data_IF_799125287242
#
_entry.id   IF_799125287242
#
_cell.length_a   1.000
_cell.length_b   1.000
_cell.length_c   1.000
_cell.angle_alpha   90.00
_cell.angle_beta   90.00
_cell.angle_gamma   90.00
#
_symmetry.space_group_name_H-M   'P 1'
#
loop_
_entity.id
_entity.type
_entity.pdbx_description
1 polymer ?
#
# COMPACT_ATOMS: atom_id res chain seq x y z
N UNK A 1 16.40 -11.78 5.06
CA UNK A 1 15.13 -11.90 5.18
C UNK A 1 14.12 -11.57 4.04
N UNK A 2 12.98 -11.91 3.72
CA UNK A 2 12.18 -11.80 2.65
C UNK A 2 11.26 -10.97 3.06
N UNK A 3 11.28 -9.44 3.02
CA UNK A 3 10.17 -8.50 3.62
C UNK A 3 8.65 -8.94 2.32
N UNK A 4 7.53 -9.28 3.43
CA UNK A 4 6.02 -9.53 2.75
C UNK A 4 5.29 -8.93 3.39
N UNK A 5 3.91 -7.96 3.14
CA UNK A 5 2.87 -8.20 3.66
C UNK A 5 2.25 -9.31 4.32
N UNK A 6 1.54 -9.32 5.51
CA UNK A 6 1.01 -10.11 6.54
C UNK A 6 -0.54 -9.67 6.15
N UNK A 7 -0.87 -8.50 6.56
CA UNK A 7 -1.63 -7.79 6.17
C UNK A 7 -2.36 -6.64 6.12
N UNK A 8 -3.39 -6.06 5.19
CA UNK A 8 -4.07 -4.49 5.01
C UNK A 8 -4.97 -3.98 4.95
N UNK A 9 -5.20 -3.09 5.46
CA UNK A 9 -6.81 -2.30 5.71
C UNK A 9 -6.35 -0.98 5.06
N UNK A 10 -7.69 -0.57 4.06
CA UNK A 10 -8.29 0.67 3.75
C UNK A 10 -8.21 1.48 4.94
N UNK A 11 -7.89 2.93 5.35
CA UNK A 11 -8.24 3.72 6.41
C UNK A 11 -9.12 4.57 5.85
N UNK A 12 -8.67 5.49 4.52
CA UNK A 12 -9.19 6.90 4.48
C UNK A 12 -8.58 7.40 3.09
N UNK A 13 -9.27 8.16 2.11
CA UNK A 13 -9.00 8.76 0.96
C UNK A 13 -7.79 7.83 -0.12
N UNK A 14 -6.57 7.80 -0.38
CA UNK A 14 -5.68 6.90 -0.30
C UNK A 14 -4.65 6.23 0.28
N UNK A 15 -4.63 6.12 1.59
CA UNK A 15 -4.07 6.13 3.08
C UNK A 15 -4.62 4.09 3.08
N UNK A 16 -3.64 3.26 3.11
CA UNK A 16 -3.82 2.41 3.62
C UNK A 16 -3.08 1.94 4.56
N UNK A 17 -3.57 0.77 5.79
CA UNK A 17 -2.79 0.67 7.23
C UNK A 17 -2.19 -1.01 6.21
N UNK A 18 -1.01 -1.34 6.42
CA UNK A 18 -0.24 -2.17 5.74
C UNK A 18 0.60 -2.80 6.92
N UNK A 19 0.55 -4.19 7.77
CA UNK A 19 1.67 -4.84 8.19
C UNK A 19 2.69 -5.80 7.26
N UNK A 20 3.62 -5.85 8.15
CA UNK A 20 4.78 -6.73 7.46
C UNK A 20 5.37 -7.93 8.56
N UNK A 21 5.48 -9.22 7.68
CA UNK A 21 6.36 -10.04 8.83
C UNK A 21 7.38 -9.86 9.75
N UNK A 22 8.31 -8.73 9.47
CA UNK A 22 8.74 -8.26 10.95
C UNK A 22 8.24 -7.29 11.69
N UNK A 23 6.81 -7.58 11.84
CA UNK A 23 6.15 -6.98 12.78
C UNK A 23 6.14 -5.56 12.75
N UNK A 24 7.25 -5.03 11.38
CA UNK A 24 6.53 -3.13 11.44
C UNK A 24 5.27 -2.76 10.72
N UNK A 25 4.99 -2.13 11.45
CA UNK A 25 3.26 -1.69 10.65
C UNK A 25 3.23 -0.06 10.43
N UNK A 26 2.23 0.04 9.43
CA UNK A 26 2.05 1.40 9.81
C UNK A 26 1.27 2.26 8.35
N UNK A 27 0.89 3.54 8.62
CA UNK A 27 0.13 3.99 7.59
C UNK A 27 0.81 4.55 6.04
N UNK A 28 0.43 4.08 4.79
CA UNK A 28 1.16 3.98 3.43
C UNK A 28 0.25 4.82 2.71
N UNK A 29 0.66 6.07 2.83
CA UNK A 29 -0.40 7.17 1.67
C UNK A 29 0.62 7.20 0.59
N UNK A 30 -0.91 6.88 -0.28
CA UNK A 30 -0.39 6.15 -1.68
C UNK A 30 -0.62 7.51 -2.59
N UNK A 31 -1.44 8.72 -2.14
CA UNK A 31 -2.60 9.46 -3.17
C UNK A 31 -1.11 9.56 -4.18
N UNK A 32 -0.18 10.48 -3.45
CA UNK A 32 1.14 11.23 -5.11
C UNK A 32 1.52 10.33 -5.95
N UNK A 33 1.38 8.33 -5.45
CA UNK A 33 1.81 7.72 -6.97
C UNK A 33 1.07 7.25 -7.74
N UNK A 34 -0.41 8.10 -7.92
CA UNK A 34 -1.73 7.81 -8.58
C UNK A 34 -1.87 8.53 -9.88
N UNK A 35 -0.89 9.74 -10.28
CA UNK A 35 -0.92 10.36 -11.52
C UNK A 35 -1.23 9.88 -12.42
N UNK A 36 -0.29 8.48 -12.71
CA UNK A 36 -0.25 8.43 -14.38
C UNK A 36 -0.11 6.47 -14.26
N UNK A 37 -0.55 6.35 -15.22
CA UNK A 37 0.40 4.89 -16.17
C UNK A 37 -0.83 4.25 -15.39
N UNK A 38 -0.30 2.31 -14.92
CA UNK A 38 -1.23 1.91 -14.40
C UNK A 38 -2.13 2.18 -13.25
N UNK A 39 -1.35 3.35 -12.52
CA UNK A 39 -2.20 3.79 -11.16
C UNK A 39 -3.34 4.67 -11.70
N UNK A 40 -3.34 5.23 -12.66
CA UNK A 40 -4.80 5.99 -13.20
C UNK A 40 -6.01 5.72 -12.90
N UNK A 41 -6.21 3.95 -12.42
CA UNK A 41 -7.39 3.32 -12.57
C UNK A 41 -8.04 3.73 -10.89
N UNK A 42 -6.26 3.95 -9.86
CA UNK A 42 -6.97 3.96 -8.71
C UNK A 42 -6.81 5.15 -8.08
N UNK A 43 -7.07 6.28 -8.93
CA UNK A 43 -7.92 7.76 -8.13
C UNK A 43 -9.34 7.77 -8.22
N UNK A 44 -9.62 6.56 -8.49
CA UNK A 44 -10.77 5.85 -8.32
C UNK A 44 -10.99 5.23 -6.58
N UNK A 45 -11.82 6.29 -5.70
CA UNK A 45 -11.55 5.56 -3.91
C UNK A 45 -12.30 4.16 -4.51
N UNK A 46 -13.16 4.01 -4.61
CA UNK A 46 -14.06 2.77 -5.15
C UNK A 46 -13.22 1.53 -5.02
N UNK A 47 -12.64 1.84 -6.85
CA UNK A 47 -11.83 0.95 -6.83
C UNK A 47 -10.33 0.57 -6.43
N UNK A 48 -9.76 1.60 -5.52
CA UNK A 48 -8.89 1.66 -4.35
C UNK A 48 -8.91 0.91 -3.19
N UNK A 49 -9.79 0.56 -3.00
CA UNK A 49 -10.64 0.14 -1.79
C UNK A 49 -10.65 -1.62 -1.94
N UNK A 50 -10.49 -1.89 -3.17
CA UNK A 50 -10.69 -3.15 -4.09
C UNK A 50 -9.11 -3.90 -3.80
N UNK A 51 -8.25 -3.44 -3.11
CA UNK A 51 -6.77 -4.10 -2.91
C UNK A 51 -6.92 -5.75 -2.50
N UNK A 52 -6.10 -6.26 -2.97
CA UNK A 52 -5.97 -7.38 -2.37
C UNK A 52 -4.39 -7.82 -2.10
N UNK A 53 -4.21 -8.57 -1.31
CA UNK A 53 -2.80 -9.05 -1.29
C UNK A 53 -2.52 -10.26 -2.20
N UNK A 54 -1.72 -10.13 -2.96
CA UNK A 54 -1.27 -11.26 -4.02
C UNK A 54 0.42 -11.37 -4.36
N UNK A 55 0.22 -12.12 -3.90
CA UNK A 55 2.29 -12.75 -4.37
C UNK A 55 3.43 -12.32 -3.63
N UNK A 56 2.57 -11.73 -2.15
CA UNK A 56 3.37 -10.97 -0.86
C UNK A 56 3.39 -9.53 -1.05
N UNK A 57 2.46 -9.74 -1.92
CA UNK A 57 2.16 -7.65 -1.85
C UNK A 57 0.64 -7.13 -2.22
N UNK A 58 0.98 -5.80 -2.20
CA UNK A 58 -0.58 -5.18 -2.22
C UNK A 58 -0.98 -4.96 -4.05
N UNK A 59 -1.97 -5.41 -4.52
CA UNK A 59 -2.25 -5.89 -6.24
C UNK A 59 -3.95 -4.98 -6.11
N UNK A 60 -4.14 -4.83 -7.22
CA UNK A 60 -5.04 -4.26 -7.78
C UNK A 60 -5.86 -5.41 -9.52
N UNK A 61 -6.70 -5.74 -9.85
CA UNK A 61 -7.00 -6.31 -10.57
C UNK A 61 -6.85 -5.32 -11.94
N UNK A 62 -6.30 -4.19 -11.82
CA UNK A 62 -5.82 -3.10 -13.12
C UNK A 62 -4.31 -4.25 -13.28
N UNK A 63 -3.68 -4.64 -12.68
CA UNK A 63 -2.52 -4.68 -12.57
C UNK A 63 -1.56 -3.97 -12.04
N UNK A 64 -2.42 -3.08 -11.36
CA UNK A 64 -1.16 -2.19 -10.22
C UNK A 64 -0.76 -3.19 -9.42
N UNK A 65 0.64 -2.83 -8.74
CA UNK A 65 0.86 -3.48 -7.79
C UNK A 65 2.42 -2.53 -6.94
N UNK A 66 1.92 -2.12 -5.98
CA UNK A 66 3.11 -1.65 -5.04
C UNK A 66 3.79 -2.57 -4.15
N UNK A 67 5.34 -3.04 -4.40
CA UNK A 67 6.15 -3.82 -3.93
C UNK A 67 6.33 -3.71 -2.33
N UNK A 68 6.41 -4.71 -1.68
CA UNK A 68 6.73 -4.44 -0.27
C UNK A 68 7.68 -3.61 0.29
N UNK A 69 8.54 -3.32 -0.42
CA UNK A 69 9.69 -2.99 0.27
C UNK A 69 8.82 -1.35 -0.04
N UNK A 70 8.99 -0.73 -1.33
CA UNK A 70 8.32 0.56 -1.06
C UNK A 70 7.39 1.01 0.03
N UNK A 71 6.21 -0.38 0.34
CA UNK A 71 5.38 0.26 1.37
C UNK A 71 5.59 0.31 2.40
N UNK A 72 6.72 -0.72 3.17
CA UNK A 72 7.12 -0.87 4.10
C UNK A 72 8.47 0.73 4.63
N UNK A 73 9.12 1.01 3.33
CA UNK A 73 10.02 2.87 3.73
C UNK A 73 8.51 3.40 3.88
N UNK A 74 7.73 4.23 2.66
CA UNK A 74 6.48 4.54 3.75
C UNK A 74 6.05 4.69 5.25
N UNK A 75 5.64 3.38 5.21
CA UNK A 75 5.15 2.85 6.65
C UNK A 75 6.10 3.10 7.80
N UNK A 76 7.25 3.40 7.43
CA UNK A 76 8.42 3.99 8.76
C UNK A 76 8.67 5.22 8.91
N UNK A 77 7.99 6.10 7.29
CA UNK A 77 8.40 7.57 7.24
C UNK A 77 7.20 8.14 8.06
N UNK A 78 6.35 7.54 8.09
CA UNK A 78 4.72 7.69 8.74
C UNK A 78 5.18 7.57 10.10
N UNK A 79 5.96 7.14 10.71
CA UNK A 79 6.36 7.13 12.26
C UNK A 79 6.90 8.35 12.89
N UNK A 80 7.13 9.39 11.98
CA UNK A 80 8.36 10.34 12.60
C UNK A 80 7.62 11.44 12.57
N UNK A 81 6.35 11.93 13.52
CA UNK A 81 6.25 13.12 14.37
C UNK A 81 6.29 12.58 15.98
N UNK A 82 7.19 12.69 16.75
CA UNK A 82 6.88 12.80 18.38
C UNK A 82 7.77 14.35 18.27
#
# INVERSE_FOLDING_TARGET
MFLHVTDAKYIKDYTIWVEFNDMTSGNVDLSSELDDGVFKPLQDVDYFKNFKIRGHTLSWDSGADFAPEFLHEKARLTKSCT
#
